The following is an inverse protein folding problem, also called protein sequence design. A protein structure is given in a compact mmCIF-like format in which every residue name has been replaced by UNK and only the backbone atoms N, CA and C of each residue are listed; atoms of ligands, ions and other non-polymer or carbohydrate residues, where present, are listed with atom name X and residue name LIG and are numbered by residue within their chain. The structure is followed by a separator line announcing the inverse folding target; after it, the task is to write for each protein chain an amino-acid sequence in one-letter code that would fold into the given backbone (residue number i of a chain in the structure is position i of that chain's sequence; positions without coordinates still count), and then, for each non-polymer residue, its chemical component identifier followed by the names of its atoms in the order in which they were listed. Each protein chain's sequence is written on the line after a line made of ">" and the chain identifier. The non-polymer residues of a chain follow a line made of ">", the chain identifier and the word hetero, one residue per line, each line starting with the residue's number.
data_IF_537150761886
#
_entry.id   IF_537150761886
#
_cell.length_a   1.000
_cell.length_b   1.000
_cell.length_c   1.000
_cell.angle_alpha   90.00
_cell.angle_beta   90.00
_cell.angle_gamma   90.00
#
_symmetry.space_group_name_H-M   'P 1'
#
loop_
_entity.id
_entity.type
_entity.pdbx_description
1 polymer ?
#
# COMPACT_ATOMS: atom_id res chain seq x y z
N UNK A 1 -10.77 -25.40 1.46
CA UNK A 1 -10.47 -24.65 1.78
C UNK A 1 -10.13 -24.10 2.25
N UNK A 2 -9.69 -23.61 2.20
CA UNK A 2 -9.55 -23.01 2.40
C UNK A 2 -8.52 -22.12 2.62
N UNK A 3 -8.52 -21.39 2.79
CA UNK A 3 -7.96 -21.19 2.81
C UNK A 3 -7.61 -20.43 2.06
N UNK A 4 -7.93 -20.19 1.60
CA UNK A 4 -7.69 -20.05 0.92
C UNK A 4 -8.00 -18.41 1.11
N UNK A 5 -7.57 -18.53 0.76
CA UNK A 5 -8.14 -16.79 0.77
C UNK A 5 -6.94 -16.51 1.49
N UNK A 6 -5.78 -16.26 0.89
CA UNK A 6 -5.13 -15.79 1.93
C UNK A 6 -3.94 -14.98 1.41
N UNK A 7 -4.67 -13.58 2.19
CA UNK A 7 -4.47 -12.30 1.80
C UNK A 7 -2.89 -12.22 2.02
N UNK A 8 -1.69 -11.35 1.39
CA UNK A 8 -0.88 -11.00 2.06
C UNK A 8 -0.61 -9.65 2.32
N UNK A 9 -0.13 -8.86 3.36
CA UNK A 9 -0.15 -7.97 3.98
C UNK A 9 0.77 -7.16 3.22
N UNK A 10 0.90 -5.79 3.01
CA UNK A 10 1.99 -5.05 2.18
C UNK A 10 2.03 -3.53 2.94
N UNK A 11 2.84 -3.18 3.09
CA UNK A 11 3.41 -1.60 3.98
C UNK A 11 3.88 -1.32 2.20
N UNK A 12 3.24 0.18 2.02
CA UNK A 12 3.63 0.75 0.57
C UNK A 12 3.97 2.33 1.18
N UNK A 13 5.31 3.03 1.04
CA UNK A 13 5.52 4.49 1.16
C UNK A 13 6.21 4.76 -0.13
N UNK A 14 5.05 6.51 0.35
CA UNK A 14 4.38 6.46 -0.84
C UNK A 14 5.39 8.44 -0.60
N UNK A 15 5.58 8.98 -1.95
CA UNK A 15 6.21 10.10 -1.74
C UNK A 15 5.66 10.74 -2.91
N UNK A 16 5.44 11.75 -3.01
CA UNK A 16 4.70 13.09 -3.72
C UNK A 16 5.64 13.34 -4.82
N UNK A 17 5.63 12.52 -6.17
CA UNK A 17 6.41 12.43 -7.41
C UNK A 17 7.16 14.16 -7.87
N UNK A 18 6.08 14.86 -7.66
CA UNK A 18 6.41 16.00 -8.81
C UNK A 18 6.31 16.90 -7.85
N UNK A 19 7.10 18.10 -7.49
CA UNK A 19 7.18 19.42 -6.74
C UNK A 19 5.82 20.18 -7.30
N UNK A 20 4.97 20.34 -8.70
CA UNK A 20 4.05 20.56 -8.77
C UNK A 20 2.90 20.35 -8.25
N UNK A 21 2.49 19.59 -7.09
CA UNK A 21 1.34 19.60 -6.80
C UNK A 21 1.75 20.02 -5.24
N UNK A 22 0.88 21.31 -5.25
CA UNK A 22 0.88 22.17 -4.92
C UNK A 22 -0.01 22.40 -3.72
N UNK A 23 -1.21 21.48 -4.27
CA UNK A 23 -2.99 22.01 -3.19
C UNK A 23 -2.91 20.96 -2.40
N UNK A 24 -2.71 20.94 -1.00
CA UNK A 24 -3.58 19.76 -0.22
C UNK A 24 -4.53 18.96 -0.76
N UNK A 25 -5.65 20.01 -0.86
CA UNK A 25 -6.34 19.48 -1.05
C UNK A 25 -6.77 18.43 -2.45
N UNK A 26 -6.10 18.61 -3.52
CA UNK A 26 -6.03 18.10 -4.63
C UNK A 26 -5.09 16.62 -4.01
N UNK A 27 -4.46 16.95 -3.21
CA UNK A 27 -3.71 15.70 -2.48
C UNK A 27 -4.52 14.26 -1.68
N UNK A 28 -4.94 15.20 -0.89
CA UNK A 28 -6.25 14.86 -0.18
C UNK A 28 -7.28 13.83 -1.18
N UNK A 29 -7.42 14.21 -2.26
CA UNK A 29 -8.80 13.76 -3.50
C UNK A 29 -8.33 12.50 -4.04
N UNK A 30 -6.64 12.20 -3.96
CA UNK A 30 -6.83 11.21 -4.85
C UNK A 30 -6.81 10.12 -4.12
N UNK A 31 -6.97 10.02 -2.82
CA UNK A 31 -7.20 9.06 -2.26
C UNK A 31 -8.20 7.77 -2.48
N UNK A 32 -9.93 8.48 -2.67
CA UNK A 32 -10.90 8.18 -3.08
C UNK A 32 -10.38 7.23 -4.40
N UNK A 33 -10.52 7.71 -5.16
CA UNK A 33 -10.07 7.35 -6.96
C UNK A 33 -9.15 5.75 -6.44
N UNK A 34 -7.84 6.00 -5.84
CA UNK A 34 -6.88 4.98 -5.40
C UNK A 34 -7.29 3.88 -5.17
N UNK A 35 -8.55 4.52 -3.81
CA UNK A 35 -9.05 3.00 -3.23
C UNK A 35 -9.89 2.00 -4.17
N UNK A 36 -10.41 3.00 -4.97
CA UNK A 36 -11.30 2.40 -5.77
C UNK A 36 -11.11 1.42 -7.33
N UNK A 37 -9.95 2.32 -7.63
CA UNK A 37 -8.92 1.64 -8.76
C UNK A 37 -8.38 0.22 -8.14
N UNK A 38 -8.01 0.05 -6.56
CA UNK A 38 -7.29 -1.12 -6.51
C UNK A 38 -8.05 -2.03 -5.92
N UNK A 39 -9.63 -1.42 -5.69
CA UNK A 39 -10.18 -2.82 -4.91
C UNK A 39 -10.60 -3.17 -6.39
N UNK A 40 -10.92 -2.76 -7.19
CA UNK A 40 -10.70 -2.94 -8.60
C UNK A 40 -9.98 -3.90 -9.16
N UNK A 41 -8.77 -3.57 -8.68
CA UNK A 41 -7.27 -4.70 -9.40
C UNK A 41 -7.61 -5.73 -8.32
N UNK A 42 -8.48 -6.02 -7.44
CA UNK A 42 -8.28 -7.69 -6.43
C UNK A 42 -7.46 -6.97 -5.16
N UNK A 43 -6.97 -5.68 -4.88
CA UNK A 43 -6.00 -5.08 -3.33
C UNK A 43 -7.14 -4.68 -2.35
N UNK A 44 -6.90 -4.50 -1.23
CA UNK A 44 -7.67 -3.48 -0.46
C UNK A 44 -6.87 -3.18 0.46
N UNK A 45 -7.20 -1.47 0.84
CA UNK A 45 -6.21 -0.60 0.96
C UNK A 45 -7.05 -0.76 1.83
N UNK A 46 -6.30 -1.18 3.21
CA UNK A 46 -7.26 -1.09 5.02
C UNK A 46 -6.58 -0.05 5.60
N UNK A 47 -5.73 0.78 5.28
CA UNK A 47 -4.86 1.63 6.04
C UNK A 47 -4.59 2.72 5.09
N UNK A 48 -4.79 3.86 5.47
CA UNK A 48 -3.78 5.15 4.84
C UNK A 48 -3.42 6.18 5.66
N UNK A 49 -2.13 6.93 5.71
CA UNK A 49 -1.68 7.79 6.72
C UNK A 49 -0.64 9.25 5.87
N UNK A 50 -1.19 10.41 6.56
CA UNK A 50 -0.04 10.87 5.94
C UNK A 50 0.65 11.00 6.89
N UNK A 51 2.41 11.66 6.61
CA UNK A 51 3.15 11.01 7.58
C UNK A 51 4.15 12.47 7.14
N UNK A 52 4.97 12.92 8.00
CA UNK A 52 5.66 13.56 8.34
C UNK A 52 7.00 13.15 8.51
N UNK A 53 7.89 13.88 7.31
CA UNK A 53 9.40 12.64 7.55
C UNK A 53 10.00 13.02 6.30
N UNK A 54 10.30 11.89 5.97
CA UNK A 54 11.23 11.37 4.72
C UNK A 54 9.98 11.24 3.48
N UNK A 55 9.01 10.32 4.22
CA UNK A 55 7.81 9.90 3.72
C UNK A 55 6.73 10.50 3.42
N UNK A 56 5.92 10.77 2.41
CA UNK A 56 4.87 11.73 2.35
C UNK A 56 3.35 10.93 2.94
N UNK A 57 3.53 9.59 2.52
CA UNK A 57 2.41 8.62 2.97
C UNK A 57 2.60 7.26 3.34
N UNK A 58 2.24 6.68 4.28
CA UNK A 58 2.25 4.98 4.25
C UNK A 58 1.06 4.68 4.55
N UNK A 59 1.09 3.32 3.25
CA UNK A 59 -0.60 2.45 3.12
C UNK A 59 0.03 1.33 3.30
N UNK A 60 -1.17 0.33 4.39
CA UNK A 60 -1.12 -0.79 4.29
C UNK A 60 -2.22 -1.05 3.53
N UNK A 61 -1.67 -2.68 3.21
CA UNK A 61 -2.53 -2.60 1.71
C UNK A 61 -2.31 -4.50 1.90
N UNK A 62 -4.04 -5.32 1.64
CA UNK A 62 -3.84 -6.37 1.83
C UNK A 62 -4.07 -6.87 0.45
N UNK A 63 -3.37 -7.93 -0.70
CA UNK A 63 -3.61 -8.70 -2.04
C UNK A 63 -3.20 -9.68 -1.64
N UNK A 64 -3.63 -10.40 -2.84
CA UNK A 64 -3.86 -12.22 -2.62
C UNK A 64 -2.69 -12.68 -3.99
N UNK A 65 -1.80 -11.77 -4.02
CA UNK A 65 -0.12 -11.95 -4.57
C UNK A 65 0.47 -10.66 -4.90
N UNK A 66 1.85 -11.00 -5.51
CA UNK A 66 2.55 -9.87 -5.59
C UNK A 66 2.17 -8.87 -6.52
N UNK A 67 1.51 -10.03 -7.77
CA UNK A 67 1.34 -9.26 -8.67
C UNK A 67 -0.01 -8.16 -8.77
N UNK A 68 -0.90 -8.45 -7.54
CA UNK A 68 -1.86 -7.78 -7.28
C UNK A 68 -1.18 -6.22 -6.51
N UNK A 69 -0.26 -6.61 -5.64
CA UNK A 69 0.13 -5.68 -5.10
C UNK A 69 1.59 -4.72 -5.92
N UNK A 70 1.68 -5.32 -6.79
CA UNK A 70 2.48 -4.65 -7.76
C UNK A 70 1.20 -3.14 -8.95
N UNK A 71 0.34 -4.29 -9.11
CA UNK A 71 -0.46 -3.32 -9.90
C UNK A 71 -1.51 -2.13 -8.92
N UNK A 72 -1.56 -2.57 -7.41
CA UNK A 72 -1.67 -1.45 -6.93
C UNK A 72 -1.01 -0.20 -6.59
N UNK A 73 0.61 -0.61 -7.11
CA UNK A 73 1.46 0.77 -6.25
C UNK A 73 1.47 0.81 -8.16
N UNK A 74 1.63 0.58 -9.25
CA UNK A 74 0.78 1.36 -10.29
C UNK A 74 -0.17 2.17 -10.50
N UNK A 75 -0.91 1.93 -10.00
CA UNK A 75 -2.35 2.73 -9.63
C UNK A 75 -1.23 3.78 -8.81
N UNK A 76 -1.01 3.73 -7.84
CA UNK A 76 -0.87 5.01 -7.07
C UNK A 76 0.23 5.49 -8.07
N UNK A 77 1.30 5.15 -8.38
CA UNK A 77 1.75 6.05 -9.03
C UNK A 77 1.47 7.06 -10.47
N UNK A 78 0.74 6.22 -11.16
CA UNK A 78 -0.59 7.27 -11.93
C UNK A 78 -1.31 8.81 -11.50
N UNK A 79 -1.38 8.24 -10.43
CA UNK A 79 -1.95 9.86 -9.46
C UNK A 79 -0.39 10.41 -9.14
N UNK A 80 0.43 10.37 -9.31
CA UNK A 80 1.61 10.92 -8.96
C UNK A 80 2.35 10.62 -7.83
N UNK A 81 2.88 9.62 -7.60
CA UNK A 81 3.16 8.90 -6.04
C UNK A 81 3.97 8.14 -6.65
N UNK A 82 5.30 8.23 -6.04
CA UNK A 82 6.52 7.19 -6.19
C UNK A 82 6.39 6.49 -5.37
N UNK A 83 6.49 4.66 -5.24
CA UNK A 83 5.97 4.00 -4.41
C UNK A 83 6.76 2.92 -4.10
N UNK A 84 7.61 2.79 -3.05
CA UNK A 84 8.11 1.56 -2.39
C UNK A 84 7.11 0.33 -1.50
N UNK A 85 7.11 -0.69 -2.06
CA UNK A 85 6.60 -1.68 -1.67
C UNK A 85 7.04 -2.78 -0.82
N UNK A 86 6.64 -3.17 0.19
CA UNK A 86 7.04 -4.17 0.76
C UNK A 86 6.65 -4.81 1.49
N UNK A 87 6.38 -6.10 1.55
CA UNK A 87 5.78 -7.20 2.20
C UNK A 87 5.79 -7.41 3.34
N UNK A 88 5.10 -7.36 4.42
CA UNK A 88 5.20 -7.05 6.18
C UNK A 88 4.51 -8.47 7.09
N UNK A 89 5.56 -8.66 8.15
CA UNK A 89 4.63 -10.33 8.59
C UNK A 89 4.51 -9.34 10.15
N UNK A 90 3.19 -9.38 10.36
CA UNK A 90 3.23 -9.37 12.04
C UNK A 90 3.91 -9.89 13.08
N UNK A 91 4.35 -8.77 14.32
CA UNK A 91 5.33 -9.42 14.92
C UNK A 91 4.89 -10.61 15.83
N UNK A 92 3.75 -11.04 15.51
CA UNK A 92 3.26 -12.27 16.11
C UNK A 92 3.34 -13.45 15.14
N UNK A 93 3.28 -13.50 13.94
CA UNK A 93 3.96 -14.54 12.97
C UNK A 93 5.47 -14.40 13.02
N UNK A 94 5.86 -13.21 12.94
CA UNK A 94 7.59 -13.24 12.95
C UNK A 94 7.88 -14.27 14.28
N UNK A 95 7.00 -14.04 15.05
CA UNK A 95 7.60 -14.78 16.28
C UNK A 95 7.50 -16.38 16.19
N UNK A 96 6.52 -16.63 15.53
CA UNK A 96 6.54 -18.26 15.25
C UNK A 96 7.61 -18.46 14.28
N UNK A 97 8.17 -17.53 12.90
CA UNK A 97 8.79 -18.64 11.98
C UNK A 97 10.50 -18.49 12.53
N UNK A 98 10.75 -17.63 13.82
CA UNK A 98 11.98 -17.59 14.22
C UNK A 98 11.69 -18.92 15.34
N UNK A 99 11.04 -18.94 16.01
CA UNK A 99 10.98 -20.05 17.08
C UNK A 99 12.20 -21.02 16.89
N UNK A 100 12.84 -21.66 15.71
CA UNK A 100 13.47 -22.67 15.36
C UNK A 100 14.87 -22.52 14.97
N UNK A 101 15.37 -20.91 15.13
CA UNK A 101 16.35 -20.45 15.51
C UNK A 101 17.04 -20.81 15.99
#
# INVERSE_FOLDING_TARGET
>A
MPQQNEFTEYALLADIRTADVQNPQELAAIWGPIRKECTEAGAEVTDSYAVLGEHDFLVLLDAPSRDVCFKASLIMERHGLDVQSMEVVPTEAFGKLVEDL
#
